data_IF_832466991039
#
_entry.id   IF_832466991039
#
_cell.length_a   1.000
_cell.length_b   1.000
_cell.length_c   1.000
_cell.angle_alpha   90.00
_cell.angle_beta   90.00
_cell.angle_gamma   90.00
#
_symmetry.space_group_name_H-M   'P 1'
#
loop_
_entity.id
_entity.type
_entity.pdbx_description
1 polymer ?
#
# COMPACT_ATOMS: atom_id res chain seq x y z
N UNK A 1 -1.13 -1.33 4.52
CA UNK A 1 -2.64 -0.98 4.00
C UNK A 1 -2.86 0.10 2.65
N UNK A 2 -3.60 0.42 1.71
CA UNK A 2 -3.50 1.26 1.35
C UNK A 2 -5.08 1.72 1.21
N UNK A 3 -4.98 3.34 1.11
CA UNK A 3 -6.30 4.30 1.73
C UNK A 3 -6.02 5.42 0.43
N UNK A 4 -7.74 5.63 0.42
CA UNK A 4 -8.01 7.01 -0.22
C UNK A 4 -7.92 8.23 0.97
N UNK A 5 -7.56 9.08 1.09
CA UNK A 5 -7.61 10.13 2.51
C UNK A 5 -9.07 11.13 1.85
N UNK A 6 -9.62 11.78 2.25
CA UNK A 6 -10.28 12.47 1.67
C UNK A 6 -9.99 14.30 2.03
N UNK A 7 -9.30 14.39 2.82
CA UNK A 7 -8.13 15.17 3.21
C UNK A 7 -6.91 15.55 2.74
N UNK A 8 -7.01 16.28 2.69
CA UNK A 8 -4.39 15.98 2.71
C UNK A 8 -3.45 16.04 3.60
N UNK A 9 -4.64 15.85 4.77
CA UNK A 9 -4.16 15.60 6.01
C UNK A 9 -4.27 14.34 7.02
N UNK A 10 -5.72 14.11 6.23
CA UNK A 10 -6.41 12.15 6.38
C UNK A 10 -5.28 11.13 7.06
N UNK A 11 -4.50 11.11 6.16
CA UNK A 11 -3.27 9.75 6.87
C UNK A 11 -2.75 10.18 7.57
N UNK A 12 -2.17 11.49 8.05
CA UNK A 12 -1.21 11.57 9.22
C UNK A 12 -2.09 11.55 10.34
N UNK A 13 -3.48 12.53 9.95
CA UNK A 13 -4.35 12.20 11.45
C UNK A 13 -4.82 10.89 11.98
N UNK A 14 -5.00 10.04 11.09
CA UNK A 14 -5.51 8.38 10.89
C UNK A 14 -4.16 8.19 11.70
N UNK A 15 -2.74 7.93 11.04
CA UNK A 15 -1.50 7.17 11.85
C UNK A 15 -2.33 7.77 13.13
N UNK A 16 -2.00 9.40 13.51
CA UNK A 16 -1.94 9.83 14.56
C UNK A 16 -2.39 8.96 16.04
N UNK A 17 -4.17 8.76 15.36
CA UNK A 17 -5.14 8.63 16.29
C UNK A 17 -4.82 7.31 16.15
N UNK A 18 -4.88 6.36 15.26
CA UNK A 18 -4.24 4.68 15.52
C UNK A 18 -3.18 4.45 16.20
N UNK A 19 -2.52 5.52 16.52
CA UNK A 19 -1.18 5.10 17.45
C UNK A 19 -1.17 5.38 18.33
N UNK A 20 -2.04 6.31 19.18
CA UNK A 20 -2.04 6.97 20.72
C UNK A 20 -3.12 6.08 20.93
N UNK A 21 -3.90 4.96 20.18
CA UNK A 21 -5.41 4.73 20.49
C UNK A 21 -4.69 2.96 20.99
N UNK A 22 -4.09 2.40 19.93
CA UNK A 22 -3.28 0.78 19.99
C UNK A 22 -2.30 0.66 21.15
N UNK A 23 -1.39 1.75 21.12
CA UNK A 23 -0.29 1.87 22.09
C UNK A 23 -0.62 2.21 23.62
N UNK A 24 -1.77 2.53 23.91
CA UNK A 24 -2.37 2.89 25.25
C UNK A 24 -3.05 1.40 25.24
N UNK A 25 -3.61 0.99 25.03
CA UNK A 25 -4.26 -0.34 24.59
C UNK A 25 -3.79 -1.36 25.18
N UNK A 26 -3.18 -1.71 24.19
CA UNK A 26 -1.28 -2.96 24.27
C UNK A 26 -1.02 -2.26 25.68
N UNK A 27 -0.18 -1.61 26.05
CA UNK A 27 0.35 -1.47 27.20
C UNK A 27 -0.46 -1.87 28.62
N UNK A 28 -1.64 -0.96 28.55
CA UNK A 28 -2.65 -1.23 29.61
C UNK A 28 -2.66 -2.89 29.53
N UNK A 29 -3.13 -3.87 28.53
CA UNK A 29 -3.65 -4.91 28.35
C UNK A 29 -2.36 -6.05 28.88
N UNK A 30 -1.46 -5.51 28.22
CA UNK A 30 -0.30 -6.98 28.65
C UNK A 30 0.83 -6.06 29.08
N UNK A 31 0.30 -5.21 30.59
CA UNK A 31 1.24 -4.49 31.47
C UNK A 31 2.42 -3.85 30.86
N UNK A 32 2.72 -3.72 29.59
CA UNK A 32 3.95 -3.37 28.58
C UNK A 32 4.23 -1.58 29.02
N UNK A 33 5.57 -1.05 28.79
CA UNK A 33 5.41 0.33 29.03
C UNK A 33 6.63 0.50 27.64
N UNK A 34 6.46 2.01 27.37
CA UNK A 34 7.34 2.77 26.29
C UNK A 34 6.54 2.41 25.04
N UNK A 35 7.19 2.35 23.45
CA UNK A 35 6.64 2.56 22.31
C UNK A 35 6.47 1.48 21.98
N UNK A 36 5.66 0.80 20.59
CA UNK A 36 5.08 -0.07 20.64
C UNK A 36 5.59 -0.51 18.99
N UNK A 37 5.85 1.18 18.73
CA UNK A 37 6.50 1.71 16.69
C UNK A 37 7.95 1.48 17.09
N UNK A 38 8.52 0.96 15.53
CA UNK A 38 9.99 1.31 15.40
C UNK A 38 9.98 2.32 14.86
N UNK A 39 9.07 3.85 14.52
CA UNK A 39 9.31 4.58 14.06
C UNK A 39 7.86 5.37 13.42
N UNK A 40 8.64 6.38 12.64
CA UNK A 40 7.17 7.13 11.96
C UNK A 40 6.65 6.26 10.96
N UNK A 41 5.32 6.54 10.26
CA UNK A 41 4.89 5.80 9.26
C UNK A 41 5.55 6.14 8.13
N UNK A 42 5.44 5.31 6.84
CA UNK A 42 5.78 5.74 5.69
C UNK A 42 4.75 5.90 4.68
N UNK A 43 4.47 6.23 3.94
CA UNK A 43 3.75 6.65 2.62
C UNK A 43 4.25 7.13 1.86
N UNK A 44 3.38 6.67 0.54
CA UNK A 44 3.99 6.39 -0.98
C UNK A 44 2.39 7.06 -1.66
N UNK A 45 2.38 8.23 -2.50
CA UNK A 45 1.35 8.37 -3.24
C UNK A 45 1.26 7.32 -4.60
N UNK A 46 0.05 6.94 -4.96
CA UNK A 46 -0.15 5.41 -6.25
C UNK A 46 -0.56 6.19 -6.92
N UNK A 47 -0.37 6.07 -8.31
CA UNK A 47 -0.95 6.30 -9.50
C UNK A 47 -2.51 4.71 -9.56
N UNK A 48 -3.69 5.62 -9.29
CA UNK A 48 -4.76 4.24 -9.40
C UNK A 48 -4.68 3.54 -10.23
N UNK A 49 -5.16 3.56 -11.96
CA UNK A 49 -5.16 3.33 -12.60
C UNK A 49 -4.26 2.40 -13.14
N UNK A 50 -3.13 2.57 -12.85
CA UNK A 50 -2.06 1.60 -13.29
C UNK A 50 -1.38 0.31 -12.46
N UNK A 51 -1.16 1.10 -10.64
CA UNK A 51 -0.88 0.77 -10.17
C UNK A 51 -1.46 0.20 -8.79
N UNK A 52 -2.89 0.36 -8.34
CA UNK A 52 -3.54 -0.40 -7.34
C UNK A 52 -4.01 -1.21 -7.39
N UNK A 53 -4.14 -2.17 -8.45
CA UNK A 53 -4.42 -3.66 -7.98
C UNK A 53 -2.94 -4.05 -8.27
N UNK A 54 -2.48 -4.10 -7.87
CA UNK A 54 -0.73 -4.52 -8.33
C UNK A 54 -0.30 -4.55 -6.81
N UNK A 55 -0.98 -2.85 -6.24
CA UNK A 55 -0.57 -2.73 -4.94
C UNK A 55 -1.38 -3.62 -3.81
N UNK A 56 -2.80 -3.69 -4.26
CA UNK A 56 -3.88 -4.75 -3.91
C UNK A 56 -2.66 -6.42 -3.17
N UNK A 57 -2.63 -7.17 -4.86
CA UNK A 57 -1.73 -8.20 -4.63
C UNK A 57 -0.04 -8.05 -4.24
N UNK A 58 0.52 -7.24 -3.96
CA UNK A 58 1.69 -6.74 -3.38
C UNK A 58 1.15 -7.13 -1.69
N UNK A 59 0.07 -6.08 -1.24
CA UNK A 59 0.06 -6.48 -0.04
C UNK A 59 -0.78 -7.86 0.91
N UNK A 60 -1.82 -8.18 0.13
CA UNK A 60 -2.49 -9.52 0.47
C UNK A 60 -1.64 -10.93 -0.10
N UNK A 61 -0.49 -10.82 -0.21
CA UNK A 61 0.64 -11.74 -0.35
C UNK A 61 1.95 -11.43 0.16
N UNK A 62 1.49 -10.46 1.59
CA UNK A 62 2.91 -10.24 2.13
C UNK A 62 2.41 -11.23 3.13
N UNK A 63 1.52 -11.73 4.05
CA UNK A 63 1.44 -13.10 4.78
C UNK A 63 2.14 -14.44 3.71
N UNK A 64 1.89 -14.99 2.61
CA UNK A 64 2.09 -15.85 2.03
C UNK A 64 3.81 -15.35 1.85
N UNK A 65 4.78 -14.34 1.06
CA UNK A 65 6.31 -14.17 1.49
C UNK A 65 6.40 -13.77 2.47
N UNK A 66 5.87 -14.28 3.70
CA UNK A 66 6.74 -13.76 5.19
C UNK A 66 6.50 -15.58 5.37
N UNK A 67 6.24 -16.91 4.96
CA UNK A 67 6.01 -17.80 5.35
C UNK A 67 4.33 -17.93 5.91
N UNK A 68 3.91 -17.18 6.30
CA UNK A 68 2.71 -17.71 7.32
C UNK A 68 1.71 -18.50 6.92
N UNK A 69 1.15 -18.52 5.74
CA UNK A 69 0.42 -19.02 5.13
C UNK A 69 0.42 -19.19 3.90
N UNK A 70 0.09 -20.42 3.25
CA UNK A 70 0.54 -21.13 1.72
C UNK A 70 -0.45 -20.35 0.86
N UNK A 71 -1.88 -19.68 1.27
CA UNK A 71 -2.84 -18.72 0.39
C UNK A 71 -3.07 -17.52 0.55
N UNK A 72 -3.40 -16.37 0.18
CA UNK A 72 -3.79 -15.41 0.78
C UNK A 72 -5.30 -15.57 1.51
N UNK A 73 -6.16 -16.54 0.86
CA UNK A 73 -7.15 -16.95 1.39
C UNK A 73 -6.72 -17.29 3.14
N UNK A 74 -5.97 -17.72 3.57
CA UNK A 74 -5.76 -18.14 5.17
C UNK A 74 -5.89 -17.51 5.75
N UNK A 75 -5.21 -16.05 5.56
CA UNK A 75 -5.09 -15.28 6.64
C UNK A 75 -5.92 -13.91 6.23
N UNK A 76 -6.97 -13.71 7.36
CA UNK A 76 -8.11 -13.14 7.70
C UNK A 76 -7.55 -12.01 7.53
N UNK A 77 -6.88 -11.47 8.44
CA UNK A 77 -6.42 -10.24 8.99
C UNK A 77 -5.75 -9.20 7.62
N UNK A 78 -6.59 -9.68 6.31
CA UNK A 78 -6.31 -8.61 4.88
C UNK A 78 -7.47 -8.79 4.00
N UNK A 79 -8.08 -7.88 3.46
CA UNK A 79 -8.79 -7.54 2.21
C UNK A 79 -9.73 -8.69 1.11
N UNK A 80 -7.96 -10.06 1.14
CA UNK A 80 -8.21 -10.73 0.54
C UNK A 80 -9.69 -11.57 0.23
N UNK A 81 -10.26 -11.63 1.43
CA UNK A 81 -11.50 -12.39 2.12
C UNK A 81 -12.51 -11.94 1.58
N UNK A 82 -12.83 -10.50 1.50
CA UNK A 82 -13.67 -9.30 1.24
C UNK A 82 -13.67 -9.26 -0.82
N UNK A 83 -12.59 -9.46 -1.13
CA UNK A 83 -12.36 -8.83 -2.04
C UNK A 83 -12.71 -10.49 -3.24
N UNK A 84 -11.90 -11.19 -2.88
CA UNK A 84 -11.67 -12.09 -3.31
C UNK A 84 -13.25 -13.34 -3.05
N UNK A 85 -13.24 -13.42 -1.97
CA UNK A 85 -14.32 -14.48 -1.63
C UNK A 85 -15.66 -13.53 -0.65
N UNK A 86 -15.57 -12.35 -1.18
CA UNK A 86 -17.25 -12.02 -1.34
C UNK A 86 -17.61 -11.59 0.97
N UNK A 87 -17.18 -12.09 1.34
CA UNK A 87 -16.57 -11.75 3.15
C UNK A 87 -17.08 -10.64 3.94
N UNK A 88 -17.85 -10.17 4.02
CA UNK A 88 -18.23 -8.78 4.20
C UNK A 88 -17.60 -8.35 5.04
N UNK A 89 -17.01 -7.02 4.69
CA UNK A 89 -16.09 -6.29 6.40
C UNK A 89 -16.68 -4.64 5.87
N UNK A 90 -17.29 -4.28 7.23
CA UNK A 90 -17.45 -2.42 7.09
C UNK A 90 -16.30 -1.64 7.18
N UNK A 91 -15.27 -2.26 7.36
CA UNK A 91 -13.77 -1.48 7.16
C UNK A 91 -13.55 -0.97 5.66
N UNK A 92 -13.88 -1.94 4.72
CA UNK A 92 -13.43 -1.75 3.28
C UNK A 92 -14.33 -1.14 2.34
N UNK A 93 -14.52 -0.18 1.87
CA UNK A 93 -14.63 0.57 1.10
C UNK A 93 -13.83 0.02 -0.69
N UNK A 94 -14.74 -0.71 -1.69
CA UNK A 94 -14.26 -0.70 -2.38
C UNK A 94 -13.88 0.78 -3.30
N UNK A 95 -12.87 0.46 -4.47
CA UNK A 95 -11.81 1.57 -4.91
C UNK A 95 -12.74 1.30 -6.24
N UNK A 96 -12.65 2.06 -6.74
CA UNK A 96 -13.07 2.37 -8.59
C UNK A 96 -12.77 0.93 -9.59
N UNK A 97 -11.28 1.38 -9.78
CA UNK A 97 -10.43 0.07 -9.95
C UNK A 97 -10.88 -1.45 -9.75
N UNK A 98 -11.08 -1.81 -8.55
CA UNK A 98 -11.65 -3.06 -8.01
C UNK A 98 -13.24 -3.27 -8.51
N UNK A 99 -13.67 -1.66 -8.08
CA UNK A 99 -15.36 -2.00 -9.29
C UNK A 99 -15.25 -2.30 -10.37
N UNK A 100 -14.20 -1.88 -11.19
CA UNK A 100 -13.98 -1.93 -12.71
C UNK A 100 -13.62 -3.42 -13.24
N UNK A 101 -13.31 -4.45 -12.44
CA UNK A 101 -13.26 -5.35 -12.53
C UNK A 101 -14.13 -6.56 -12.91
N UNK A 102 -15.92 -6.16 -12.38
CA UNK A 102 -16.79 -6.81 -13.07
C UNK A 102 -17.66 -5.58 -12.81
N UNK A 103 -19.15 -6.14 -13.49
CA UNK A 103 -20.04 -5.17 -13.46
C UNK A 103 -21.31 -6.21 -12.34
N UNK A 104 -20.71 -7.24 -11.36
CA UNK A 104 -21.12 -7.18 -10.57
C UNK A 104 -20.00 -8.23 -9.66
N UNK A 105 -20.87 -8.18 -8.39
CA UNK A 105 -20.11 -9.06 -7.24
C UNK A 105 -19.03 -10.36 -8.27
N UNK A 106 -19.87 -11.10 -8.40
CA UNK A 106 -19.12 -12.26 -9.14
C UNK A 106 -18.31 -12.51 -9.90
N UNK A 107 -18.38 -11.41 -11.01
CA UNK A 107 -17.41 -11.53 -12.03
C UNK A 107 -16.55 -10.33 -11.24
N UNK A 108 -16.51 -9.29 -10.42
CA UNK A 108 -15.76 -8.77 -10.25
C UNK A 108 -14.79 -9.65 -8.73
N UNK A 109 -15.34 -10.95 -8.34
CA UNK A 109 -14.36 -12.03 -7.48
C UNK A 109 -13.45 -13.02 -8.39
N UNK A 110 -14.20 -13.04 -9.37
CA UNK A 110 -13.44 -14.07 -10.11
C UNK A 110 -12.39 -13.28 -10.83
N UNK A 111 -12.67 -12.20 -11.55
CA UNK A 111 -11.25 -11.46 -11.57
C UNK A 111 -10.62 -11.01 -10.99
N UNK A 112 -11.16 -10.95 -9.62
CA UNK A 112 -9.86 -10.77 -8.39
C UNK A 112 -9.10 -11.68 -8.47
N UNK A 113 -9.65 -12.96 -8.65
CA UNK A 113 -8.77 -14.57 -8.31
C UNK A 113 -7.90 -14.67 -8.90
N UNK A 114 -8.09 -14.65 -10.35
CA UNK A 114 -7.09 -14.56 -11.81
C UNK A 114 -6.40 -13.41 -11.49
N UNK A 115 -6.23 -12.36 -10.96
CA UNK A 115 -5.44 -11.74 -10.92
C UNK A 115 -4.00 -12.16 -9.95
N UNK A 116 -4.28 -13.18 -9.08
CA UNK A 116 -3.43 -14.16 -8.11
C UNK A 116 -2.78 -15.57 -8.95
N UNK A 117 -3.40 -15.82 -9.89
CA UNK A 117 -2.67 -17.11 -11.00
C UNK A 117 -1.43 -16.63 -11.64
N UNK A 118 -0.92 -15.30 -11.67
CA UNK A 118 -0.20 -15.06 -12.19
C UNK A 118 0.91 -14.46 -11.63
N UNK A 119 2.12 -14.61 -11.50
CA UNK A 119 2.76 -14.18 -10.43
C UNK A 119 3.09 -12.12 -10.83
N UNK A 120 3.54 -11.38 -9.63
CA UNK A 120 3.67 -10.28 -10.04
C UNK A 120 5.21 -10.24 -10.41
N UNK A 121 5.64 -9.21 -11.62
CA UNK A 121 6.95 -8.98 -11.89
C UNK A 121 8.23 -8.62 -10.80
N UNK A 122 9.28 -9.30 -10.49
CA UNK A 122 9.84 -9.22 -9.78
C UNK A 122 10.11 -7.40 -9.84
N UNK A 123 10.77 -6.84 -10.40
CA UNK A 123 10.82 -5.56 -11.17
C UNK A 123 9.51 -4.42 -10.36
N UNK A 124 8.77 -4.98 -10.45
CA UNK A 124 7.25 -4.18 -10.36
C UNK A 124 7.43 -4.13 -8.55
N UNK A 125 7.26 -5.28 -8.26
CA UNK A 125 7.92 -5.82 -6.34
C UNK A 125 8.94 -5.37 -5.80
N UNK A 126 10.18 -4.92 -6.47
CA UNK A 126 11.28 -4.35 -6.16
C UNK A 126 10.67 -2.65 -6.18
N UNK A 127 10.00 -1.88 -7.38
CA UNK A 127 9.79 -0.48 -7.31
C UNK A 127 8.79 -0.19 -6.06
N UNK A 128 7.86 -1.42 -5.84
CA UNK A 128 6.63 -0.94 -5.02
C UNK A 128 7.38 -1.01 -3.45
N UNK A 129 8.08 -1.91 -3.27
CA UNK A 129 8.95 -2.04 -2.10
C UNK A 129 10.24 -0.74 -1.55
N UNK A 130 10.66 -0.44 -3.02
CA UNK A 130 11.70 0.85 -2.89
C UNK A 130 10.89 1.89 -2.71
N UNK A 131 9.84 2.46 -3.05
CA UNK A 131 9.16 3.32 -3.17
C UNK A 131 8.51 3.98 -1.98
N UNK A 132 7.81 2.23 -1.33
CA UNK A 132 7.06 3.03 0.25
C UNK A 132 8.52 2.98 0.62
N UNK A 133 9.49 2.34 1.03
CA UNK A 133 10.95 2.50 1.98
C UNK A 133 11.25 3.80 2.15
N UNK A 134 11.23 4.83 0.42
CA UNK A 134 11.58 6.02 0.71
C UNK A 134 10.96 7.38 0.56
N UNK A 135 9.42 6.76 0.49
CA UNK A 135 8.41 7.95 0.53
C UNK A 135 8.18 8.41 -0.61
N UNK A 136 8.68 7.67 -2.08
CA UNK A 136 8.28 8.22 -3.57
C UNK A 136 7.28 7.90 -3.79
N UNK A 137 7.13 8.41 -5.06
CA UNK A 137 5.86 7.95 -5.73
C UNK A 137 5.66 6.79 -6.48
N UNK A 138 4.35 6.05 -6.74
CA UNK A 138 4.63 4.72 -7.62
C UNK A 138 3.57 5.43 -8.55
N UNK A 139 4.24 5.66 -9.58
CA UNK A 139 3.78 6.76 -10.79
C UNK A 139 4.19 6.28 -12.27
N UNK A 140 3.61 6.27 -13.33
CA UNK A 140 5.01 6.69 -14.63
C UNK A 140 5.27 8.34 -14.68
N UNK A 141 6.46 8.87 -15.33
CA UNK A 141 6.90 9.63 -15.21
C UNK A 141 6.00 11.06 -15.18
N UNK A 142 5.12 10.84 -15.96
CA UNK A 142 4.05 12.52 -15.57
C UNK A 142 3.29 12.54 -14.69
N UNK A 143 2.90 11.48 -13.99
CA UNK A 143 2.21 11.18 -12.36
C UNK A 143 3.29 11.78 -11.50
N UNK A 144 4.39 11.70 -11.84
CA UNK A 144 5.35 11.65 -10.65
C UNK A 144 5.97 13.10 -10.69
N UNK A 145 5.94 13.52 -12.14
CA UNK A 145 6.23 15.21 -12.06
C UNK A 145 4.76 16.03 -11.75
N UNK A 146 3.78 15.70 -11.54
CA UNK A 146 2.11 16.42 -11.24
C UNK A 146 2.68 16.05 -9.90
N UNK A 147 2.79 15.00 -9.24
CA UNK A 147 3.09 14.96 -7.57
C UNK A 147 3.57 16.20 -7.12
N UNK A 148 5.32 16.02 -7.86
CA UNK A 148 6.25 16.83 -7.33
C UNK A 148 5.60 18.13 -7.45
N UNK A 149 5.16 18.65 -8.43
CA UNK A 149 4.27 20.06 -8.55
C UNK A 149 2.95 20.48 -7.35
N UNK A 150 2.37 19.77 -7.29
CA UNK A 150 1.45 19.76 -6.26
C UNK A 150 1.64 19.38 -5.16
N UNK A 151 3.27 18.82 -4.47
CA UNK A 151 3.40 18.73 -3.45
C UNK A 151 4.55 19.26 -3.08
N UNK A 152 5.18 20.47 -4.07
CA UNK A 152 5.85 21.00 -4.05
C UNK A 152 7.31 20.52 -3.44
N UNK A 153 7.14 19.69 -3.59
CA UNK A 153 8.53 18.11 -2.77
C UNK A 153 8.67 16.86 -3.93
N UNK A 154 10.33 16.62 -3.95
CA UNK A 154 10.25 15.63 -4.43
C UNK A 154 9.75 14.34 -4.16
N UNK A 155 9.20 13.58 -5.12
CA UNK A 155 9.27 12.40 -4.64
C UNK A 155 9.53 11.35 -5.83
N UNK A 156 10.39 11.47 -6.51
CA UNK A 156 11.67 10.60 -7.35
C UNK A 156 12.73 10.30 -6.66
N UNK A 157 13.53 9.51 -7.16
CA UNK A 157 14.70 9.15 -6.83
C UNK A 157 15.87 9.59 -7.83
N UNK A 158 16.87 10.45 -6.91
CA UNK A 158 18.50 10.28 -7.48
C UNK A 158 18.68 9.34 -8.42
N UNK A 159 19.88 9.76 -9.41
CA UNK A 159 20.51 8.56 -10.65
C UNK A 159 21.40 9.11 -9.16
N UNK A 160 21.85 7.88 -8.42
CA UNK A 160 23.36 7.65 -7.73
C UNK A 160 24.64 7.93 -8.38
N UNK A 161 25.23 9.11 -8.47
CA UNK A 161 26.08 9.06 -8.83
C UNK A 161 26.90 10.12 -8.29
N UNK A 162 28.57 9.94 -7.98
CA UNK A 162 29.52 10.88 -7.87
C UNK A 162 29.43 12.56 -8.82
N UNK A 163 28.90 13.60 -8.44
CA UNK A 163 29.59 14.93 -9.18
C UNK A 163 30.58 14.41 -10.08
N UNK A 164 30.60 14.90 -11.57
CA UNK A 164 31.34 14.86 -12.23
C UNK A 164 32.47 16.08 -11.82
N UNK A 165 33.54 15.61 -11.47
CA UNK A 165 34.91 16.37 -11.38
C UNK A 165 35.21 17.68 -13.21
N UNK A 166 34.45 18.98 -12.51
CA UNK A 166 34.82 20.28 -13.70
C UNK A 166 36.65 19.86 -13.21
N UNK A 167 37.16 18.96 -14.62
CA UNK A 167 38.02 19.26 -15.52
C UNK A 167 38.16 20.57 -16.26
N UNK A 168 38.66 21.27 -14.98
CA UNK A 168 39.18 22.92 -16.14
C UNK A 168 40.33 22.70 -16.80
#
# INVERSE_FOLDING_TARGET
MLCTPKTSDGIGKMMQSLGRMYVGYFNHTYKHTGTLWEGRYKSSIVQSERYLLSVYRYIELNPVRAGMVVSPSEYSWSSYNCNALGIANSLITPHQEYLALGNNAKTRSASYIELFKTEIEDKLLGNIRKNINKGLALGNEVFIKEIEVLTNARVSSRKAGRPKKNVG
#
